data_IF_619926141853
#
_entry.id   IF_619926141853
#
_cell.length_a   1.000
_cell.length_b   1.000
_cell.length_c   1.000
_cell.angle_alpha   90.00
_cell.angle_beta   90.00
_cell.angle_gamma   90.00
#
_symmetry.space_group_name_H-M   'P 1'
#
loop_
_entity.id
_entity.type
_entity.pdbx_description
1 polymer ?
#
# COMPACT_ATOMS: atom_id res chain seq x y z
N UNK A 1 10.07 2.15 -11.03
CA UNK A 1 11.42 2.60 -11.09
C UNK A 1 12.07 2.62 -9.98
N UNK A 2 11.42 3.56 -9.05
CA UNK A 2 12.34 3.27 -7.60
C UNK A 2 12.72 1.94 -6.74
N UNK A 3 11.01 1.66 -6.53
CA UNK A 3 11.47 0.21 -6.24
C UNK A 3 12.48 -0.88 -6.52
N UNK A 4 12.18 -0.98 -8.09
CA UNK A 4 12.98 -1.90 -9.14
C UNK A 4 14.25 -1.69 -8.51
N UNK A 5 14.68 -0.69 -8.67
CA UNK A 5 15.90 -0.41 -8.42
C UNK A 5 16.87 -0.80 -7.39
N UNK A 6 16.09 -0.55 -6.08
CA UNK A 6 16.44 -0.94 -4.81
C UNK A 6 16.28 -2.10 -4.26
N UNK A 7 15.02 -2.73 -4.86
CA UNK A 7 15.28 -4.67 -4.78
C UNK A 7 14.26 -4.93 -5.59
N UNK A 8 14.87 -4.82 -6.92
CA UNK A 8 14.72 -5.50 -8.13
C UNK A 8 13.09 -5.34 -8.15
N UNK A 9 12.43 -6.67 -9.04
CA UNK A 9 11.06 -7.12 -9.28
C UNK A 9 10.51 -7.57 -7.78
N UNK A 10 10.91 -8.06 -6.82
CA UNK A 10 10.81 -8.46 -5.53
C UNK A 10 10.67 -7.13 -4.64
N UNK A 11 10.82 -6.30 -4.82
CA UNK A 11 10.21 -5.33 -4.27
C UNK A 11 8.77 -5.17 -4.46
N UNK A 12 8.59 -5.14 -5.88
CA UNK A 12 7.02 -5.01 -6.90
C UNK A 12 6.44 -6.15 -6.38
N UNK A 13 6.58 -7.50 -6.34
CA UNK A 13 6.22 -8.51 -5.77
C UNK A 13 5.67 -7.91 -4.03
N UNK A 14 6.71 -8.02 -3.15
CA UNK A 14 6.06 -8.11 -1.77
C UNK A 14 5.25 -6.39 -1.78
N UNK A 15 5.51 -5.55 -2.77
CA UNK A 15 4.23 -3.90 -2.64
C UNK A 15 2.71 -4.99 -2.93
N UNK A 16 2.57 -5.76 -3.80
CA UNK A 16 1.34 -6.61 -4.28
C UNK A 16 1.25 -7.62 -3.62
N UNK A 17 1.92 -8.16 -2.71
CA UNK A 17 1.52 -9.35 -1.62
C UNK A 17 0.64 -8.61 -0.49
N UNK A 18 1.25 -7.51 -0.05
CA UNK A 18 0.84 -6.40 1.42
C UNK A 18 -0.51 -5.80 0.78
N UNK A 19 -0.34 -5.68 -0.49
CA UNK A 19 -1.70 -4.64 -1.05
C UNK A 19 -2.94 -5.99 -1.12
N UNK A 20 -2.57 -7.06 -0.92
CA UNK A 20 -3.53 -8.17 -1.54
C UNK A 20 -4.01 -8.42 -0.14
N UNK A 21 -2.81 -8.97 0.66
CA UNK A 21 -3.38 -8.78 2.05
C UNK A 21 -3.77 -8.01 2.82
N UNK A 22 -3.63 -7.09 2.42
CA UNK A 22 -5.05 -5.54 3.55
C UNK A 22 -6.26 -5.61 2.78
N UNK A 23 -6.15 -5.62 1.42
CA UNK A 23 -7.58 -6.15 0.94
C UNK A 23 -8.55 -7.70 1.54
N UNK A 24 -7.82 -8.75 1.34
CA UNK A 24 -8.00 -9.48 2.49
C UNK A 24 -8.70 -9.37 3.60
N UNK A 25 -7.98 -8.90 4.19
CA UNK A 25 -8.36 -8.26 5.78
C UNK A 25 -9.56 -7.03 5.77
N UNK A 26 -9.88 -6.33 4.75
CA UNK A 26 -10.61 -5.54 4.75
C UNK A 26 -12.18 -6.52 4.45
N UNK A 27 -12.02 -7.18 3.19
CA UNK A 27 -13.16 -8.04 2.84
C UNK A 27 -13.65 -8.76 4.21
N UNK A 28 -12.40 -9.71 4.80
CA UNK A 28 -12.81 -10.79 5.76
C UNK A 28 -13.71 -9.68 7.09
N UNK A 29 -13.32 -7.67 7.26
CA UNK A 29 -14.19 -7.44 8.37
C UNK A 29 -15.23 -7.12 7.49
N UNK A 30 -15.67 -6.62 6.36
CA UNK A 30 -17.09 -6.43 5.66
C UNK A 30 -17.59 -7.82 5.89
N UNK A 31 -17.57 -8.88 5.57
CA UNK A 31 -18.17 -9.91 5.83
C UNK A 31 -18.45 -10.79 7.24
N UNK A 32 -17.79 -10.11 7.64
CA UNK A 32 -18.06 -10.87 9.57
C UNK A 32 -19.08 -9.58 9.99
N UNK A 33 -18.62 -8.34 9.50
CA UNK A 33 -19.75 -7.79 10.22
C UNK A 33 -21.23 -7.80 9.28
N UNK A 34 -21.38 -7.96 8.05
CA UNK A 34 -22.73 -8.74 7.89
C UNK A 34 -23.11 -9.89 8.61
N UNK A 35 -22.62 -10.67 8.49
CA UNK A 35 -22.89 -12.10 8.94
C UNK A 35 -23.71 -11.36 10.52
N UNK A 36 -22.44 -10.99 11.20
CA UNK A 36 -22.76 -10.61 12.80
C UNK A 36 -24.60 -9.63 13.35
N UNK A 37 -24.45 -8.55 11.74
CA UNK A 37 -25.57 -8.39 12.34
C UNK A 37 -27.40 -8.99 11.06
N UNK A 38 -26.71 -10.20 10.78
CA UNK A 38 -28.05 -10.60 10.36
C UNK A 38 -29.40 -10.93 11.33
N UNK A 39 -30.38 -10.75 11.20
CA UNK A 39 -31.83 -10.62 12.02
C UNK A 39 -31.42 -12.00 12.57
N UNK A 40 -30.90 -13.53 12.10
CA UNK A 40 -30.86 -14.77 13.19
C UNK A 40 -29.85 -14.80 14.10
N UNK A 41 -28.66 -13.69 13.88
CA UNK A 41 -27.64 -13.31 15.05
C UNK A 41 -27.37 -12.27 16.09
N UNK A 42 -28.71 -11.50 15.70
CA UNK A 42 -28.61 -10.63 16.56
C UNK A 42 -28.84 -10.26 18.26
N UNK A 43 -28.53 -11.10 18.91
CA UNK A 43 -29.02 -12.07 20.00
C UNK A 43 -28.08 -12.48 20.86
N UNK A 44 -26.95 -12.78 20.06
CA UNK A 44 -25.63 -13.46 20.12
C UNK A 44 -24.21 -12.57 19.80
N UNK A 45 -24.53 -11.63 19.92
CA UNK A 45 -23.47 -10.38 19.92
C UNK A 45 -22.30 -10.72 21.13
N UNK A 46 -21.50 -12.09 20.64
CA UNK A 46 -20.40 -12.80 21.18
C UNK A 46 -18.77 -11.52 20.88
N UNK A 47 -18.06 -11.85 22.11
CA UNK A 47 -16.69 -11.13 21.68
C UNK A 47 -15.80 -11.54 20.70
N UNK A 48 -15.87 -12.26 19.91
CA UNK A 48 -15.13 -12.56 18.78
C UNK A 48 -14.51 -10.90 17.60
N UNK A 49 -14.08 -10.39 18.42
CA UNK A 49 -13.86 -9.09 18.36
C UNK A 49 -12.44 -9.41 18.95
N UNK A 50 -12.19 -10.24 19.51
CA UNK A 50 -10.37 -10.07 19.91
C UNK A 50 -9.95 -10.95 18.59
N UNK A 51 -10.29 -12.29 17.85
CA UNK A 51 -9.31 -12.45 16.83
C UNK A 51 -8.89 -11.91 15.72
N UNK A 52 -10.09 -10.82 15.17
CA UNK A 52 -9.94 -10.43 13.97
C UNK A 52 -8.98 -8.68 14.20
N UNK A 53 -9.40 -8.15 15.75
CA UNK A 53 -8.18 -7.14 15.92
C UNK A 53 -6.88 -7.48 16.08
N UNK A 54 -6.33 -8.81 16.49
CA UNK A 54 -5.36 -9.41 16.38
C UNK A 54 -4.58 -9.58 15.14
N UNK A 55 -5.33 -9.73 14.30
CA UNK A 55 -5.16 -9.86 12.84
C UNK A 55 -4.72 -8.71 12.13
N UNK A 56 -5.15 -7.43 12.70
CA UNK A 56 -5.40 -6.22 11.97
C UNK A 56 -3.97 -5.47 12.37
N UNK A 57 -4.05 -5.74 13.87
CA UNK A 57 -3.17 -5.63 14.53
C UNK A 57 -1.24 -6.16 14.22
N UNK A 58 -1.60 -7.51 13.33
CA UNK A 58 0.16 -8.45 13.53
C UNK A 58 0.34 -7.91 11.76
N UNK A 59 -1.06 -7.77 10.93
CA UNK A 59 -0.53 -6.78 9.39
C UNK A 59 0.18 -5.20 9.97
N UNK A 60 -0.40 -4.48 11.02
CA UNK A 60 0.48 -3.30 11.00
C UNK A 60 1.57 -3.37 11.36
N UNK A 61 2.02 -4.16 12.15
CA UNK A 61 3.10 -4.80 12.88
C UNK A 61 4.36 -5.25 11.40
N UNK A 62 3.69 -6.40 10.64
CA UNK A 62 4.34 -6.62 10.00
C UNK A 62 4.82 -5.29 8.70
N UNK A 63 3.91 -4.47 8.07
CA UNK A 63 3.95 -3.13 7.28
C UNK A 63 4.87 -2.83 7.89
N UNK A 64 5.17 -2.60 9.34
CA UNK A 64 6.05 -1.61 10.06
C UNK A 64 7.45 -1.95 9.68
N UNK A 65 7.69 -3.48 10.21
CA UNK A 65 8.87 -4.08 10.48
C UNK A 65 9.34 -3.58 8.73
N UNK A 66 8.73 -3.99 7.61
CA UNK A 66 9.05 -4.86 6.22
C UNK A 66 9.33 -3.04 6.00
N UNK A 67 8.70 -2.14 6.27
CA UNK A 67 8.79 -0.25 6.03
C UNK A 67 10.23 -0.11 6.79
N UNK A 68 9.95 -0.27 8.04
CA UNK A 68 11.76 0.08 8.38
C UNK A 68 13.02 -0.91 7.98
N UNK A 69 12.66 -1.88 7.43
CA UNK A 69 13.72 -2.72 6.59
C UNK A 69 14.32 -2.04 5.35
N UNK A 70 13.29 -1.26 4.57
CA UNK A 70 13.46 -0.86 3.43
C UNK A 70 14.13 0.28 3.54
N UNK A 71 13.65 1.20 4.50
CA UNK A 71 14.42 2.20 4.83
C UNK A 71 16.05 2.15 5.20
N UNK A 72 15.78 1.80 5.72
CA UNK A 72 17.25 1.07 6.41
C UNK A 72 18.40 0.84 5.17
N UNK A 73 17.84 -0.12 4.35
CA UNK A 73 18.57 -0.46 3.11
C UNK A 73 19.07 1.07 2.10
N UNK A 74 17.88 2.08 2.20
CA UNK A 74 18.22 2.93 1.10
C UNK A 74 19.02 3.62 1.86
N UNK A 75 18.90 3.78 3.54
CA UNK A 75 19.50 4.89 4.06
C UNK A 75 21.49 4.23 3.84
N UNK A 76 21.75 2.71 3.80
CA UNK A 76 23.06 2.36 3.74
C UNK A 76 23.68 2.49 2.36
N UNK A 77 22.23 2.44 1.43
CA UNK A 77 23.10 2.64 -0.07
C UNK A 77 23.68 3.94 -0.47
N UNK A 78 22.85 4.96 0.32
CA UNK A 78 22.52 6.31 -0.09
C UNK A 78 23.88 6.88 0.59
N UNK A 79 24.06 6.18 1.78
CA UNK A 79 25.80 6.48 2.37
C UNK A 79 26.84 5.54 1.95
N UNK A 80 26.68 4.59 1.25
CA UNK A 80 27.97 4.14 0.88
C UNK A 80 28.15 5.15 -0.89
N UNK A 81 27.16 5.60 -1.40
CA UNK A 81 27.76 6.43 -2.58
C UNK A 81 28.04 7.70 -1.97
N UNK A 82 27.61 8.15 -0.92
CA UNK A 82 28.69 9.71 -0.29
C UNK A 82 29.80 9.37 -0.51
N UNK A 83 30.09 8.09 0.49
CA UNK A 83 31.51 7.93 0.88
C UNK A 83 32.76 7.71 -0.11
N UNK A 84 32.00 6.77 -1.41
CA UNK A 84 32.65 6.96 -2.83
C UNK A 84 32.63 7.70 -3.25
N UNK A 85 32.49 9.36 -3.26
CA UNK A 85 32.48 10.30 -4.16
C UNK A 85 33.72 10.91 -3.80
N UNK A 86 34.23 11.41 -5.55
CA UNK A 86 35.58 11.68 -5.22
C UNK A 86 35.91 12.89 -4.36
N UNK A 87 36.93 13.59 -3.96
CA UNK A 87 37.41 14.61 -2.84
C UNK A 87 36.93 15.97 -3.50
N UNK A 88 36.72 16.18 -4.85
CA UNK A 88 37.02 17.39 -5.82
C UNK A 88 34.91 17.47 -5.60
N UNK A 89 34.32 16.90 -4.90
CA UNK A 89 32.79 16.89 -5.19
C UNK A 89 32.57 17.77 -4.00
N UNK A 90 33.15 17.17 -2.81
CA UNK A 90 32.85 18.35 -1.32
C UNK A 90 34.09 19.42 -1.64
N UNK A 91 34.75 19.56 -2.21
CA UNK A 91 35.13 21.03 -2.56
C UNK A 91 34.60 22.22 -3.04
N UNK A 92 33.60 21.56 -3.98
CA UNK A 92 32.68 22.18 -5.00
C UNK A 92 31.57 22.75 -4.00
N UNK A 93 31.02 22.21 -2.86
CA UNK A 93 29.80 21.94 -2.21
C UNK A 93 29.58 21.50 -1.45
N UNK A 94 29.51 22.47 -0.23
CA UNK A 94 30.01 22.29 1.30
C UNK A 94 28.96 20.98 1.68
N UNK A 95 29.86 20.51 2.60
CA UNK A 95 28.98 18.95 2.92
C UNK A 95 28.17 19.13 3.62
N UNK A 96 27.68 20.21 4.25
CA UNK A 96 26.55 20.46 5.04
C UNK A 96 25.28 20.70 4.18
N UNK A 97 25.80 21.37 2.82
CA UNK A 97 24.55 21.98 1.98
C UNK A 97 24.36 20.20 1.29
N UNK A 98 25.02 19.73 0.78
CA UNK A 98 24.86 18.26 0.19
C UNK A 98 24.11 17.51 1.43
N UNK A 99 24.59 17.30 3.06
CA UNK A 99 23.91 16.86 3.07
C UNK A 99 22.54 17.22 4.08
N UNK A 100 22.03 18.48 4.01
CA UNK A 100 20.84 18.91 4.19
C UNK A 100 19.90 18.67 2.72
N UNK A 101 19.90 18.74 1.49
CA UNK A 101 19.40 18.48 0.67
C UNK A 101 19.04 17.55 0.30
N UNK A 102 19.74 16.23 0.82
CA UNK A 102 19.91 14.71 0.60
C UNK A 102 19.43 14.15 1.51
N UNK A 103 19.19 14.71 3.03
CA UNK A 103 18.44 14.38 3.94
C UNK A 103 17.04 15.05 3.72
N UNK A 104 16.41 15.79 3.37
CA UNK A 104 15.41 16.45 2.61
C UNK A 104 14.59 15.73 1.54
N UNK A 105 15.84 15.62 0.52
CA UNK A 105 14.72 14.75 -0.58
C UNK A 105 14.81 13.01 -0.19
N UNK A 106 15.38 12.37 0.61
CA UNK A 106 15.39 10.79 1.12
C UNK A 106 14.46 10.79 1.96
N UNK A 107 13.67 12.26 3.09
CA UNK A 107 12.39 11.88 3.62
C UNK A 107 11.38 11.90 2.77
N UNK A 108 11.54 13.46 1.55
CA UNK A 108 10.28 13.33 0.88
C UNK A 108 9.90 12.06 -0.10
N UNK A 109 10.94 11.27 -0.56
CA UNK A 109 10.97 9.78 -1.17
C UNK A 109 10.45 9.19 0.35
N UNK A 110 10.94 9.00 1.20
CA UNK A 110 10.56 7.79 2.11
C UNK A 110 9.10 8.49 2.09
N UNK A 111 8.33 9.45 2.43
CA UNK A 111 7.06 9.33 2.92
C UNK A 111 6.20 9.46 1.76
N UNK A 112 6.56 10.15 1.13
CA UNK A 112 5.37 10.45 -0.16
C UNK A 112 5.40 9.59 -1.02
N UNK A 113 6.16 8.35 -1.49
CA UNK A 113 6.56 7.58 -2.72
C UNK A 113 5.72 6.63 -2.01
N UNK A 114 6.26 5.59 -0.87
CA UNK A 114 5.36 4.90 -0.11
C UNK A 114 3.56 5.09 0.11
N UNK A 115 3.36 6.29 0.14
CA UNK A 115 2.16 6.79 0.21
C UNK A 115 1.24 7.07 -0.68
N UNK A 116 1.69 7.29 -1.77
CA UNK A 116 1.25 7.70 -3.43
C UNK A 116 1.19 6.11 -3.91
N UNK A 117 2.47 5.37 -3.82
CA UNK A 117 2.06 4.44 -4.51
C UNK A 117 1.08 2.96 -3.73
N UNK A 118 1.18 3.57 -1.99
CA UNK A 118 -0.15 2.64 -1.29
C UNK A 118 -1.28 2.80 -1.72
N UNK A 119 -1.66 4.40 -1.85
CA UNK A 119 -2.81 5.61 -2.08
C UNK A 119 -3.33 4.60 -3.14
N UNK A 120 -2.89 4.14 -4.71
CA UNK A 120 -2.78 4.51 -5.92
C UNK A 120 -3.30 2.49 -6.02
N UNK A 121 -2.29 2.05 -5.42
CA UNK A 121 -2.83 0.22 -5.42
C UNK A 121 -3.69 0.28 -4.93
N UNK A 122 -3.85 0.48 -3.20
CA UNK A 122 -5.24 0.61 -2.87
C UNK A 122 -6.18 0.64 -3.63
N UNK A 123 -6.45 1.98 -4.35
CA UNK A 123 -7.49 2.24 -5.04
C UNK A 123 -8.11 1.56 -6.18
N UNK A 124 -7.08 0.89 -7.00
CA UNK A 124 -7.36 -0.22 -7.70
C UNK A 124 -7.65 -1.27 -7.43
N UNK A 125 -7.21 -1.55 -6.23
CA UNK A 125 -7.91 -2.62 -5.24
C UNK A 125 -8.89 -3.05 -5.21
N UNK A 126 -9.63 -1.66 -4.17
CA UNK A 126 -10.63 -1.32 -4.23
C UNK A 126 -11.92 -1.77 -4.91
N UNK A 127 -11.37 -0.59 -6.17
CA UNK A 127 -12.39 -0.98 -7.43
C UNK A 127 -12.59 -2.43 -7.51
N UNK A 128 -11.27 -3.12 -7.71
CA UNK A 128 -11.68 -4.53 -8.85
C UNK A 128 -12.51 -5.46 -7.27
N UNK A 129 -12.35 -5.23 -6.14
CA UNK A 129 -12.92 -5.76 -5.22
C UNK A 129 -14.36 -5.71 -4.99
N UNK A 130 -15.14 -3.92 -5.40
CA UNK A 130 -16.54 -3.86 -5.43
C UNK A 130 -16.94 -4.33 -6.42
N UNK A 131 -16.39 -4.08 -7.66
CA UNK A 131 -16.90 -4.94 -9.05
C UNK A 131 -17.00 -6.18 -8.95
N UNK A 132 -15.97 -7.24 -8.29
CA UNK A 132 -15.88 -9.08 -7.79
C UNK A 132 -17.62 -9.39 -7.07
N UNK A 133 -17.47 -8.45 -5.97
CA UNK A 133 -18.78 -8.40 -4.92
C UNK A 133 -19.54 -8.05 -5.50
N UNK A 134 -20.06 -6.91 -6.54
CA UNK A 134 -21.17 -7.03 -6.98
C UNK A 134 -21.40 -7.26 -8.31
N UNK A 135 -20.61 -8.21 -8.81
CA UNK A 135 -21.07 -9.40 -9.92
C UNK A 135 -21.73 -10.70 -8.96
N UNK A 136 -21.05 -11.12 -8.02
CA UNK A 136 -21.59 -11.69 -7.07
C UNK A 136 -22.64 -12.02 -6.67
N UNK A 137 -23.10 -10.63 -6.10
CA UNK A 137 -24.12 -10.29 -5.06
C UNK A 137 -25.63 -9.69 -5.92
N UNK A 138 -25.18 -9.23 -6.88
CA UNK A 138 -26.70 -7.94 -7.93
C UNK A 138 -26.13 -8.28 -9.12
N UNK A 139 -25.91 -9.99 -9.84
CA UNK A 139 -25.93 -9.79 -10.92
C UNK A 139 -26.78 -8.98 -12.21
N UNK A 140 -27.78 -8.62 -11.93
CA UNK A 140 -28.52 -8.12 -13.04
C UNK A 140 -28.14 -5.79 -12.69
N UNK A 141 -27.29 -6.05 -12.11
CA UNK A 141 -26.88 -4.67 -11.99
C UNK A 141 -25.19 -4.44 -12.70
N UNK A 142 -24.95 -5.75 -13.43
CA UNK A 142 -23.57 -5.46 -14.40
C UNK A 142 -23.88 -4.78 -16.12
N UNK A 143 -25.24 -4.78 -15.89
CA UNK A 143 -25.96 -4.62 -17.16
C UNK A 143 -25.55 -3.12 -17.18
N UNK A 144 -26.15 -2.57 -15.62
CA UNK A 144 -26.17 -0.44 -15.75
C UNK A 144 -24.46 -0.27 -15.40
N UNK A 145 -23.49 -1.50 -15.91
CA UNK A 145 -22.14 -0.75 -15.64
C UNK A 145 -21.29 -0.79 -16.71
N UNK A 146 -22.14 -1.45 -17.94
CA UNK A 146 -21.58 -1.91 -19.58
C UNK A 146 -21.74 0.36 -20.07
N UNK A 147 -22.84 0.37 -19.77
CA UNK A 147 -23.34 1.88 -20.41
C UNK A 147 -22.17 3.18 -19.82
N UNK A 148 -22.01 2.99 -18.90
CA UNK A 148 -21.07 4.04 -17.86
C UNK A 148 -19.89 3.66 -18.80
N UNK A 149 -19.33 2.53 -18.88
CA UNK A 149 -17.66 2.32 -19.10
C UNK A 149 -17.81 2.94 -20.50
N UNK A 150 -18.68 2.68 -21.59
CA UNK A 150 -19.44 2.85 -23.18
C UNK A 150 -19.10 4.37 -23.35
N UNK A 151 -19.83 4.84 -22.19
CA UNK A 151 -19.77 6.39 -22.00
C UNK A 151 -18.75 7.47 -21.61
N UNK A 152 -17.86 6.73 -20.70
CA UNK A 152 -16.64 7.00 -20.34
C UNK A 152 -15.34 7.00 -21.89
N UNK A 153 -15.22 5.96 -22.40
CA UNK A 153 -14.92 5.68 -23.58
C UNK A 153 -15.15 6.79 -24.60
N UNK A 154 -15.94 7.17 -25.07
CA UNK A 154 -16.67 7.94 -25.22
C UNK A 154 -16.55 9.16 -24.96
N UNK A 155 -16.42 10.30 -23.91
CA UNK A 155 -16.14 11.12 -23.32
C UNK A 155 -14.37 11.30 -23.68
N UNK A 156 -13.90 10.39 -23.64
CA UNK A 156 -11.71 10.23 -23.54
C UNK A 156 -11.50 10.71 -25.07
#
# INVERSE_FOLDING_TARGET
MYITEAWGWWGVIVVFVMSLVWQCSLMASDYWLAFETSEDNAASFRPSFSDFCYLVALRAFLVHIWGLKTAQIFFKQFLNSILHAPMSFFDTTPSGRILSRASSDQTNVDLFLPFFVGLTVAMYITLLSVIIVTCQVAWPSVIAIIPLVVLNIWYR
#
